data_IF_582883400124
#
_entry.id   IF_582883400124
#
_cell.length_a   1.000
_cell.length_b   1.000
_cell.length_c   1.000
_cell.angle_alpha   90.00
_cell.angle_beta   90.00
_cell.angle_gamma   90.00
#
_symmetry.space_group_name_H-M   'P 1'
#
loop_
_entity.id
_entity.type
_entity.pdbx_description
1 polymer ?
#
# COMPACT_ATOMS: atom_id res chain seq x y z
N UNK A 1 20.51 -17.52 29.09
CA UNK A 1 21.47 -17.45 28.30
C UNK A 1 20.57 -17.39 26.70
N UNK A 2 19.43 -15.86 27.20
CA UNK A 2 18.66 -15.87 26.14
C UNK A 2 19.78 -15.89 24.33
N UNK A 3 19.42 -16.73 23.58
CA UNK A 3 19.81 -16.49 22.26
C UNK A 3 19.72 -15.50 21.79
N UNK A 4 20.81 -14.89 21.43
CA UNK A 4 20.94 -13.60 20.44
C UNK A 4 20.12 -14.01 19.19
N UNK A 5 19.23 -13.77 19.18
CA UNK A 5 18.75 -13.73 17.76
C UNK A 5 19.29 -13.17 16.84
N UNK A 6 20.24 -13.39 15.84
CA UNK A 6 20.53 -12.69 14.66
C UNK A 6 19.11 -11.45 14.23
N UNK A 7 19.59 -10.31 14.62
CA UNK A 7 18.70 -9.36 13.98
C UNK A 7 19.03 -8.66 13.10
N UNK A 8 18.25 -9.23 11.77
CA UNK A 8 18.50 -8.84 10.27
C UNK A 8 18.25 -7.09 10.27
N UNK A 9 18.83 -6.44 10.11
CA UNK A 9 19.35 -5.31 10.06
C UNK A 9 17.78 -4.91 8.99
N UNK A 10 17.37 -3.85 8.78
CA UNK A 10 16.79 -3.52 7.56
C UNK A 10 17.55 -3.06 5.99
N UNK A 11 19.03 -2.80 5.80
CA UNK A 11 19.75 -2.77 5.49
C UNK A 11 20.28 -4.28 4.77
N UNK A 12 20.71 -5.30 5.45
CA UNK A 12 21.15 -6.77 5.22
C UNK A 12 20.02 -7.71 4.05
N UNK A 13 18.25 -7.09 4.38
CA UNK A 13 17.27 -7.03 3.56
C UNK A 13 16.88 -6.42 2.68
N UNK A 14 17.38 -5.29 2.55
CA UNK A 14 17.34 -4.44 1.52
C UNK A 14 18.11 -4.66 0.62
N UNK A 15 19.42 -5.14 0.55
CA UNK A 15 20.65 -5.77 0.03
C UNK A 15 20.44 -6.66 -0.76
N UNK A 16 19.79 -8.41 0.44
CA UNK A 16 19.11 -9.51 -0.12
C UNK A 16 18.12 -9.17 -1.02
N UNK A 17 16.86 -8.37 -1.04
CA UNK A 17 15.88 -8.28 -2.15
C UNK A 17 16.51 -7.31 -3.32
N UNK A 18 17.60 -6.40 -3.20
CA UNK A 18 18.28 -5.74 -4.27
C UNK A 18 18.03 -6.49 -5.73
N UNK A 19 17.96 -8.12 -5.77
CA UNK A 19 17.96 -8.36 -7.15
C UNK A 19 16.56 -8.62 -7.82
N UNK A 20 15.53 -8.99 -6.96
CA UNK A 20 14.18 -9.05 -6.96
C UNK A 20 13.84 -7.93 -7.64
N UNK A 21 14.17 -6.68 -6.67
CA UNK A 21 13.77 -5.37 -6.94
C UNK A 21 13.99 -5.10 -8.35
N UNK A 22 15.45 -5.15 -8.92
CA UNK A 22 15.28 -5.19 -10.49
C UNK A 22 14.15 -5.85 -11.07
N UNK A 23 13.72 -7.00 -10.83
CA UNK A 23 12.54 -7.82 -11.63
C UNK A 23 11.86 -7.38 -11.67
N UNK A 24 11.50 -6.02 -10.50
CA UNK A 24 10.16 -5.77 -10.78
C UNK A 24 10.12 -4.49 -12.07
N UNK A 25 10.99 -4.57 -12.71
CA UNK A 25 11.17 -3.37 -13.80
C UNK A 25 10.96 -4.43 -15.08
N UNK A 26 11.05 -5.72 -15.08
CA UNK A 26 10.90 -6.79 -16.48
C UNK A 26 10.38 -6.84 -17.14
N UNK A 27 9.88 -6.99 -18.42
CA UNK A 27 8.90 -7.49 -18.93
C UNK A 27 7.95 -8.86 -18.96
N UNK A 28 8.43 -9.29 -17.92
CA UNK A 28 8.34 -10.76 -17.63
C UNK A 28 7.41 -11.06 -16.47
N UNK A 29 6.14 -11.01 -16.97
CA UNK A 29 4.79 -10.88 -15.78
C UNK A 29 5.25 -11.73 -14.73
N UNK A 30 5.80 -13.41 -14.70
CA UNK A 30 6.22 -14.09 -14.12
C UNK A 30 7.55 -13.69 -13.23
N UNK A 31 8.38 -13.26 -13.63
CA UNK A 31 9.03 -12.83 -12.80
C UNK A 31 9.03 -11.64 -11.47
N UNK A 32 8.35 -10.51 -12.01
CA UNK A 32 7.85 -9.76 -11.67
C UNK A 32 6.80 -10.18 -10.44
N UNK A 33 5.90 -11.37 -10.38
CA UNK A 33 5.09 -11.94 -9.55
C UNK A 33 5.88 -12.59 -8.43
N UNK A 34 6.69 -13.26 -9.08
CA UNK A 34 8.20 -13.89 -8.19
C UNK A 34 8.56 -13.38 -7.41
N UNK A 35 9.11 -11.98 -7.60
CA UNK A 35 10.00 -10.71 -6.83
C UNK A 35 9.19 -10.62 -5.95
N UNK A 36 8.02 -10.23 -6.33
CA UNK A 36 6.78 -9.26 -4.86
C UNK A 36 6.42 -10.70 -4.19
N UNK A 37 6.37 -11.87 -4.59
CA UNK A 37 6.18 -13.11 -3.52
C UNK A 37 7.33 -13.21 -2.26
N UNK A 38 8.92 -13.16 -2.98
CA UNK A 38 9.84 -12.49 -2.35
C UNK A 38 9.99 -11.57 -1.34
N UNK A 39 9.73 -10.65 -1.89
CA UNK A 39 9.13 -9.42 -0.81
C UNK A 39 8.43 -9.86 0.22
N UNK A 40 7.42 -9.97 0.09
CA UNK A 40 6.12 -10.20 0.51
C UNK A 40 6.45 -10.75 1.66
N UNK A 41 7.29 -12.27 1.79
CA UNK A 41 7.35 -13.13 2.47
C UNK A 41 9.11 -12.81 3.30
N UNK A 42 9.96 -11.68 2.72
CA UNK A 42 10.85 -11.59 3.67
C UNK A 42 10.76 -10.42 4.24
N UNK A 43 9.84 -9.64 4.27
CA UNK A 43 9.44 -8.38 5.30
C UNK A 43 8.07 -8.70 6.13
N UNK A 44 6.73 -8.65 5.56
CA UNK A 44 6.02 -8.27 6.33
C UNK A 44 4.97 -9.70 6.83
N UNK A 45 5.64 -10.91 5.67
CA UNK A 45 5.26 -12.18 6.49
C UNK A 45 6.30 -12.75 7.81
N UNK A 46 7.68 -12.14 7.96
CA UNK A 46 8.52 -12.11 8.99
C UNK A 46 8.22 -11.40 10.31
N UNK A 47 8.56 -12.17 11.67
CA UNK A 47 8.57 -11.51 12.57
C UNK A 47 9.92 -10.41 13.14
N UNK A 48 9.84 -9.38 12.27
CA UNK A 48 10.81 -8.14 12.23
C UNK A 48 10.39 -7.53 13.34
N UNK A 49 10.64 -6.60 14.04
CA UNK A 49 11.06 -5.03 14.86
C UNK A 49 10.11 -3.88 13.52
N UNK A 50 9.26 -3.29 14.33
CA UNK A 50 8.28 -2.19 13.77
C UNK A 50 9.61 -0.80 13.70
N UNK A 51 10.52 -0.96 13.89
CA UNK A 51 11.40 -0.13 13.30
C UNK A 51 12.06 -0.55 11.98
N UNK A 52 12.95 -2.11 11.87
CA UNK A 52 12.92 -2.45 10.74
C UNK A 52 11.95 -2.33 9.85
N UNK A 53 10.79 -2.43 10.28
CA UNK A 53 10.01 -2.69 9.48
C UNK A 53 9.50 -1.00 8.36
N UNK A 54 9.79 -0.15 9.28
CA UNK A 54 9.82 1.62 9.08
C UNK A 54 10.72 1.46 7.76
N UNK A 55 11.96 1.58 8.21
CA UNK A 55 13.20 1.18 7.18
C UNK A 55 13.00 0.33 6.08
N UNK A 56 12.24 -0.62 5.75
CA UNK A 56 11.98 -1.81 4.90
C UNK A 56 11.34 -0.77 4.33
N UNK A 57 9.70 -0.55 4.56
CA UNK A 57 8.47 0.32 4.16
C UNK A 57 9.13 1.49 3.27
N UNK A 58 10.36 2.41 3.71
CA UNK A 58 10.51 3.48 3.23
C UNK A 58 11.29 3.14 1.81
N UNK A 59 12.31 2.18 2.13
CA UNK A 59 13.33 1.66 1.23
C UNK A 59 12.68 1.01 -0.09
N UNK A 60 11.39 0.67 0.16
CA UNK A 60 10.35 -0.17 -0.42
C UNK A 60 9.40 0.55 -1.41
N UNK A 61 8.63 1.54 -0.71
CA UNK A 61 7.32 2.00 -0.74
C UNK A 61 7.44 2.38 -2.52
N UNK A 62 7.93 3.12 -2.81
CA UNK A 62 7.77 3.86 -4.33
C UNK A 62 7.83 2.60 -5.21
N UNK A 63 9.39 1.41 -5.38
CA UNK A 63 9.12 0.33 -5.89
C UNK A 63 7.60 -0.29 -5.76
N UNK A 64 6.81 -0.33 -4.29
CA UNK A 64 5.52 -1.34 -4.70
C UNK A 64 4.29 -0.48 -5.22
N UNK A 65 4.83 0.97 -5.06
CA UNK A 65 3.23 1.68 -5.96
C UNK A 65 3.79 1.59 -6.86
N UNK A 66 4.73 1.58 -7.90
CA UNK A 66 4.85 1.18 -9.43
C UNK A 66 4.12 0.04 -9.43
N UNK A 67 3.78 -0.73 -8.52
CA UNK A 67 3.22 -2.12 -9.06
C UNK A 67 1.99 -1.99 -8.67
N UNK A 68 1.93 -1.61 -7.85
CA UNK A 68 -0.24 -1.25 -7.63
C UNK A 68 -0.51 -1.22 -9.37
N UNK A 69 0.34 -0.38 -9.75
CA UNK A 69 0.00 0.37 -11.58
C UNK A 69 0.41 -1.11 -12.59
N UNK A 70 0.69 -2.64 -11.98
CA UNK A 70 1.32 -3.21 -13.06
C UNK A 70 -0.37 -3.73 -13.57
N UNK A 71 0.71 -3.91 -15.16
CA UNK A 71 -0.30 -4.72 -16.05
C UNK A 71 -1.35 -5.92 -15.40
N UNK A 72 -0.35 -6.32 -15.18
CA UNK A 72 -0.65 -8.04 -14.45
C UNK A 72 -1.70 -7.82 -12.93
N UNK A 73 -2.81 -8.10 -13.00
CA UNK A 73 -3.88 -8.16 -11.43
C UNK A 73 -3.13 -8.68 -10.62
N UNK A 74 -2.44 -10.17 -10.54
CA UNK A 74 -2.00 -10.44 -9.88
C UNK A 74 -0.75 -9.74 -8.74
N UNK A 75 0.03 -8.79 -10.09
CA UNK A 75 1.16 -8.25 -9.14
C UNK A 75 0.65 -7.10 -8.63
N UNK A 76 -0.69 -6.34 -9.06
CA UNK A 76 -1.24 -5.34 -8.46
C UNK A 76 -1.78 -6.00 -6.80
N UNK A 77 -2.38 -6.56 -6.59
CA UNK A 77 -3.11 -7.26 -5.82
C UNK A 77 -1.98 -7.70 -4.74
N UNK A 78 -0.77 -8.42 -4.80
CA UNK A 78 0.30 -8.55 -3.98
C UNK A 78 0.76 -7.45 -3.70
N UNK A 79 1.06 -6.35 -4.14
CA UNK A 79 1.81 -5.04 -3.97
C UNK A 79 1.00 -4.50 -2.86
N UNK A 80 -0.54 -4.36 -3.11
CA UNK A 80 -1.24 -3.82 -2.53
C UNK A 80 -1.55 -4.23 -0.86
N UNK A 81 -1.44 -6.09 -0.81
CA UNK A 81 -1.41 -6.69 0.25
C UNK A 81 0.07 -6.27 1.38
N UNK A 82 1.27 -6.18 0.53
CA UNK A 82 2.40 -5.86 0.98
C UNK A 82 2.79 -4.30 1.64
N UNK A 83 1.85 -3.51 1.28
CA UNK A 83 1.63 -1.93 1.19
C UNK A 83 1.02 -1.88 2.59
N UNK A 84 -0.62 -2.63 2.17
CA UNK A 84 -1.13 -2.47 3.49
C UNK A 84 -0.77 -3.56 4.95
N UNK A 85 -0.14 -4.31 4.71
CA UNK A 85 0.50 -5.28 5.34
C UNK A 85 1.51 -4.41 6.21
N UNK A 86 2.61 -3.45 5.51
CA UNK A 86 3.30 -2.35 6.39
C UNK A 86 3.07 -1.80 7.07
N UNK A 87 1.72 -0.92 6.44
CA UNK A 87 1.16 0.03 7.39
C UNK A 87 0.48 -0.35 8.68
N UNK A 88 -0.03 -1.62 7.93
CA UNK A 88 -0.93 -1.58 9.98
C UNK A 88 0.62 -1.72 10.96
N UNK A 89 1.83 -2.28 10.34
CA UNK A 89 2.76 -2.73 11.15
C UNK A 89 3.86 -1.67 11.74
N UNK A 90 3.96 -0.52 10.86
CA UNK A 90 4.89 0.65 11.15
C UNK A 90 4.48 1.48 12.22
N UNK A 91 5.84 2.25 12.96
CA UNK A 91 5.43 3.02 14.16
C UNK A 91 4.90 4.64 14.01
N UNK A 92 5.53 4.62 11.97
CA UNK A 92 4.71 5.89 11.28
C UNK A 92 4.58 5.81 9.99
N UNK A 93 3.13 5.25 9.89
CA UNK A 93 2.38 4.79 8.49
C UNK A 93 2.32 6.24 7.49
N UNK A 94 2.08 7.36 8.33
CA UNK A 94 2.18 9.00 7.68
C UNK A 94 3.42 9.23 6.67
N UNK A 95 4.82 8.70 7.43
CA UNK A 95 5.68 9.17 6.18
C UNK A 95 5.19 8.60 4.99
N UNK A 96 4.82 7.90 4.97
CA UNK A 96 4.17 6.89 3.26
C UNK A 96 3.16 8.05 2.56
N UNK A 97 2.52 8.85 3.28
CA UNK A 97 1.48 9.62 2.39
C UNK A 97 2.13 10.48 1.40
N UNK A 98 3.14 11.02 0.90
CA UNK A 98 3.75 12.06 0.30
C UNK A 98 3.66 11.41 -1.01
N UNK A 99 3.90 10.33 -1.08
CA UNK A 99 4.00 9.01 -2.11
C UNK A 99 2.59 7.76 -2.21
N UNK A 100 1.74 7.84 -1.12
CA UNK A 100 0.59 7.03 -1.05
C UNK A 100 -0.24 7.56 -1.88
N UNK A 101 -0.64 8.73 -1.34
CA UNK A 101 -1.63 9.34 -1.32
C UNK A 101 -2.20 9.78 -3.19
N UNK A 102 -0.95 10.15 -3.55
CA UNK A 102 -1.26 10.60 -5.16
C UNK A 102 -1.37 10.11 -6.13
N UNK A 103 -0.47 8.42 -5.36
CA UNK A 103 -0.91 6.90 -6.30
C UNK A 103 -2.17 6.35 -6.36
N UNK A 104 -2.84 6.43 -5.12
CA UNK A 104 -4.00 6.28 -5.02
C UNK A 104 -4.85 7.20 -5.71
N UNK A 105 -4.87 8.83 -5.37
CA UNK A 105 -5.59 9.36 -6.45
C UNK A 105 -5.26 9.58 -7.68
N UNK A 106 -4.88 8.88 -8.56
CA UNK A 106 -3.92 8.58 -9.79
C UNK A 106 -4.66 7.42 -9.96
N UNK A 107 -4.64 6.28 -9.67
CA UNK A 107 -5.86 5.10 -9.58
C UNK A 107 -7.60 5.26 -10.06
N UNK A 108 -7.87 5.96 -8.77
CA UNK A 108 -8.93 5.76 -8.54
C UNK A 108 -9.91 7.09 -8.30
N UNK A 109 -9.12 8.48 -8.43
CA UNK A 109 -9.91 9.63 -8.27
C UNK A 109 -9.34 10.45 -9.60
N UNK A 110 -9.53 10.07 -10.49
CA UNK A 110 -9.67 10.45 -12.15
C UNK A 110 -10.31 10.66 -12.85
N UNK A 111 -10.98 11.41 -13.24
CA UNK A 111 -12.20 11.31 -14.83
C UNK A 111 -12.35 9.59 -14.95
N UNK A 112 -11.73 8.45 -14.83
CA UNK A 112 -12.22 7.27 -15.20
C UNK A 112 -11.43 6.61 -13.91
N UNK A 113 -11.60 5.42 -13.10
CA UNK A 113 -10.99 4.87 -12.31
C UNK A 113 -9.73 3.92 -13.05
N UNK A 114 -8.73 4.28 -13.23
CA UNK A 114 -7.84 3.10 -13.75
C UNK A 114 -7.72 1.91 -13.18
N UNK A 115 -8.16 1.11 -12.02
CA UNK A 115 -8.40 -0.08 -11.68
C UNK A 115 -9.41 -0.63 -12.23
N UNK A 116 -9.62 -2.08 -13.40
CA UNK A 116 -10.76 -2.34 -13.84
C UNK A 116 -11.32 -3.21 -12.86
N UNK A 117 -10.10 -4.06 -11.81
CA UNK A 117 -11.09 -5.35 -11.04
C UNK A 117 -11.80 -4.78 -9.95
N UNK A 118 -12.78 -4.65 -9.52
CA UNK A 118 -13.62 -4.76 -8.63
C UNK A 118 -13.27 -4.99 -7.44
N UNK A 119 -12.60 -5.99 -7.20
CA UNK A 119 -11.79 -6.86 -5.64
C UNK A 119 -10.66 -6.11 -5.36
N UNK A 120 -9.94 -5.11 -6.42
CA UNK A 120 -8.58 -4.51 -6.48
C UNK A 120 -9.05 -3.20 -5.92
N UNK A 121 -10.07 -2.48 -6.27
CA UNK A 121 -10.69 -1.26 -6.07
C UNK A 121 -11.04 -0.85 -4.57
N UNK A 122 -11.87 -2.47 -4.29
CA UNK A 122 -12.14 -2.61 -3.04
C UNK A 122 -10.93 -2.54 -2.12
N UNK A 123 -9.99 -3.68 -2.28
CA UNK A 123 -8.59 -3.56 -1.68
C UNK A 123 -8.02 -2.20 -1.55
N UNK A 124 -8.22 -1.09 -2.45
CA UNK A 124 -7.20 0.15 -2.49
C UNK A 124 -8.14 0.68 -1.52
N UNK A 125 -9.66 0.86 -1.54
CA UNK A 125 -10.34 1.25 -1.00
C UNK A 125 -10.48 0.77 0.94
N UNK A 126 -10.32 0.14 1.14
CA UNK A 126 -10.10 -0.83 2.44
C UNK A 126 -8.43 -0.19 2.99
N UNK A 127 -7.67 -0.43 2.26
CA UNK A 127 -5.99 0.43 2.52
C UNK A 127 -6.26 1.57 2.55
N UNK A 128 -7.19 2.85 2.00
CA UNK A 128 -7.57 4.58 2.32
C UNK A 128 -8.28 4.22 3.68
N UNK A 129 -8.74 3.56 3.81
CA UNK A 129 -9.59 3.30 5.28
C UNK A 129 -8.67 3.08 6.51
N UNK A 130 -8.06 1.97 6.38
CA UNK A 130 -6.82 1.91 7.32
C UNK A 130 -6.03 3.40 7.20
N UNK A 131 -5.36 3.95 6.30
CA UNK A 131 -4.65 4.66 6.44
C UNK A 131 -5.15 5.93 7.02
N UNK A 132 -6.63 6.10 7.14
CA UNK A 132 -7.54 7.19 7.58
C UNK A 132 -7.36 6.89 9.00
N UNK A 133 -7.59 5.41 9.67
CA UNK A 133 -7.30 5.11 11.05
C UNK A 133 -6.47 5.11 11.48
N UNK A 134 -5.41 5.09 10.56
CA UNK A 134 -4.01 5.07 11.60
C UNK A 134 -3.21 6.79 11.45
N UNK A 135 -3.71 7.29 10.37
CA UNK A 135 -3.13 8.59 10.29
C UNK A 135 -3.59 9.75 10.89
N UNK A 136 -4.52 9.67 10.88
CA UNK A 136 -5.81 10.72 11.38
C UNK A 136 -5.25 11.94 10.69
N UNK A 137 -5.19 12.98 11.75
CA UNK A 137 -4.92 14.51 10.99
C UNK A 137 -4.01 14.92 10.12
N UNK A 138 -1.91 14.10 10.47
CA UNK A 138 -1.91 13.30 9.43
C UNK A 138 -2.39 13.94 7.72
N UNK A 139 -3.32 13.40 7.42
CA UNK A 139 -3.92 13.50 6.13
C UNK A 139 -4.81 14.62 5.73
N UNK A 140 -4.36 15.49 6.59
CA UNK A 140 -5.33 17.08 5.87
C UNK A 140 -4.65 17.35 4.91
N UNK A 141 -3.65 17.59 4.45
CA UNK A 141 -2.84 17.90 3.05
C UNK A 141 -3.24 16.88 1.99
N UNK A 142 -3.44 16.02 2.38
CA UNK A 142 -4.20 14.93 1.61
C UNK A 142 -5.99 15.18 1.18
N UNK A 143 -6.59 16.26 1.79
CA UNK A 143 -8.44 16.07 1.46
C UNK A 143 -8.51 15.75 0.09
N UNK A 144 -7.96 17.01 -0.43
CA UNK A 144 -8.60 17.13 -2.03
C UNK A 144 -8.62 15.67 -3.03
N UNK A 145 -7.22 15.17 -2.58
CA UNK A 145 -7.16 13.61 -3.38
C UNK A 145 -7.84 12.31 -2.17
N UNK A 146 -8.38 12.73 -1.07
CA UNK A 146 -9.49 11.74 -0.60
C UNK A 146 -10.67 12.10 -0.92
N UNK A 147 -10.99 13.27 -1.45
CA UNK A 147 -12.49 14.05 -1.74
C UNK A 147 -12.76 13.28 -3.34
N UNK A 148 -11.57 13.51 -4.22
CA UNK A 148 -11.49 13.06 -5.71
C UNK A 148 -11.62 11.75 -5.38
N UNK A 149 -10.83 10.51 -4.60
CA UNK A 149 -10.88 8.60 -4.83
C UNK A 149 -12.82 8.66 -4.43
N UNK A 150 -12.82 9.47 -3.51
CA UNK A 150 -14.39 9.10 -2.75
C UNK A 150 -15.89 9.49 -3.60
N UNK A 151 -15.48 10.54 -4.08
CA UNK A 151 -16.44 11.17 -4.74
C UNK A 151 -16.64 9.64 -6.10
N UNK A 152 -15.65 8.96 -6.90
CA UNK A 152 -15.97 8.23 -7.94
C UNK A 152 -16.26 6.79 -7.11
N UNK A 153 -15.87 6.32 -5.96
CA UNK A 153 -16.00 5.13 -5.45
C UNK A 153 -17.25 4.99 -4.32
N UNK A 154 -17.63 6.29 -4.15
CA UNK A 154 -18.98 5.85 -3.42
C UNK A 154 -20.72 5.71 -4.56
N UNK A 155 -20.14 5.70 -5.51
CA UNK A 155 -20.91 5.46 -6.96
C UNK A 155 -20.57 4.07 -7.55
N UNK A 156 -19.47 3.42 -7.17
CA UNK A 156 -18.99 2.33 -7.52
C UNK A 156 -20.42 1.34 -8.15
N UNK A 157 -19.81 0.59 -9.13
CA UNK A 157 -21.13 -0.42 -9.43
C UNK A 157 -21.08 -1.66 -8.58
N UNK A 158 -19.50 -1.79 -8.15
CA UNK A 158 -19.82 -3.18 -7.24
C UNK A 158 -19.75 -2.47 -5.45
N UNK A 159 -20.66 -3.65 -4.68
CA UNK A 159 -22.01 -2.98 -3.48
C UNK A 159 -20.82 -2.94 -2.54
N UNK A 160 -19.80 -3.35 -2.52
CA UNK A 160 -18.53 -3.98 -1.05
C UNK A 160 -18.04 -2.16 -1.31
N UNK A 161 -17.55 -2.32 -2.53
CA UNK A 161 -16.84 -0.61 -3.19
C UNK A 161 -17.44 0.44 -2.39
N UNK A 162 -18.82 0.21 -2.90
CA UNK A 162 -19.78 1.31 -2.39
C UNK A 162 -19.93 1.67 -0.36
N UNK A 163 -19.94 0.55 -0.27
CA UNK A 163 -20.04 0.24 1.32
C UNK A 163 -19.14 0.66 2.12
N UNK A 164 -17.46 0.12 1.65
CA UNK A 164 -16.50 0.64 2.11
C UNK A 164 -15.92 2.29 1.86
N UNK A 165 -16.59 2.59 0.78
CA UNK A 165 -16.29 4.05 0.33
C UNK A 165 -17.14 5.50 1.50
N UNK A 166 -18.50 4.63 1.27
CA UNK A 166 -19.17 5.15 2.86
C UNK A 166 -18.48 5.20 4.40
N UNK A 167 -18.29 4.52 4.22
CA UNK A 167 -17.79 4.17 6.04
C UNK A 167 -15.92 4.77 5.77
N UNK A 168 -15.42 5.42 4.94
CA UNK A 168 -14.17 6.01 4.76
C UNK A 168 -14.76 7.51 4.65
N UNK A 169 -15.57 7.78 4.26
CA UNK A 169 -16.02 8.91 3.70
C UNK A 169 -16.38 9.76 5.42
N UNK A 170 -17.08 9.15 6.16
CA UNK A 170 -17.59 9.34 7.27
C UNK A 170 -16.01 9.03 8.50
N UNK A 171 -15.06 8.21 8.30
CA UNK A 171 -13.70 8.23 9.03
C UNK A 171 -13.27 9.65 8.33
N UNK A 172 -12.89 9.89 7.29
CA UNK A 172 -12.55 11.33 6.94
C UNK A 172 -12.73 12.29 7.86
N UNK A 173 -14.48 12.36 7.40
CA UNK A 173 -15.15 13.98 7.93
C UNK A 173 -14.68 14.10 9.72
N UNK A 174 -14.93 12.68 10.21
CA UNK A 174 -14.56 12.27 11.69
C UNK A 174 -13.22 13.17 12.20
N UNK A 175 -11.99 12.60 11.21
CA UNK A 175 -10.12 12.57 11.52
C UNK A 175 -10.42 14.05 11.21
N UNK A 176 -10.89 14.96 10.04
CA UNK A 176 -10.41 16.21 9.84
C UNK A 176 -11.18 17.22 9.64
N UNK A 177 -11.09 17.61 10.47
CA UNK A 177 -12.41 18.84 10.99
C UNK A 177 -12.53 19.99 9.72
#
# INVERSE_FOLDING_TARGET
MAAASDERTASDILKSLARHLNCLNEDNKSARRRALEVVKRETVEQRLSSGTLQELFAGLLKALLKCVSDPAETCRDTAIQIITGFIRAVPKPEDSLPYLMPALAQRLGGKEILEPAEELRLALIEMLSLVVEVCGRHLAPYLDDMIKILQRTITDPFPEVKKESCKCTISVAQSIP
#
